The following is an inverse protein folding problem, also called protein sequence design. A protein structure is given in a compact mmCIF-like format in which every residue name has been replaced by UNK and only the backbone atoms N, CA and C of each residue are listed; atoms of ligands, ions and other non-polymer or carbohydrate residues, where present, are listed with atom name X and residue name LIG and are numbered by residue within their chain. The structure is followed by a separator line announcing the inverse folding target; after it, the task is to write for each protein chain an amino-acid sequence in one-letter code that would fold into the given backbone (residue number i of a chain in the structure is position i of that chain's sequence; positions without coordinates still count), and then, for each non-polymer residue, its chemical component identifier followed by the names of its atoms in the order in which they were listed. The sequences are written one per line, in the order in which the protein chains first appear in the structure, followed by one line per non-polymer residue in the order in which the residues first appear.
data_IF_800030289060
#
_entry.id   IF_800030289060
#
_cell.length_a   1.000
_cell.length_b   1.000
_cell.length_c   1.000
_cell.angle_alpha   90.00
_cell.angle_beta   90.00
_cell.angle_gamma   90.00
#
_symmetry.space_group_name_H-M   'P 1'
#
loop_
_entity.id
_entity.type
_entity.pdbx_description
1 polymer ?
#
# COMPACT_ATOMS: atom_id res chain seq x y z
N UNK A 1 -14.03 15.74 18.18
CA UNK A 1 -13.34 15.07 18.66
C UNK A 1 -13.58 13.29 18.46
N UNK A 2 -12.40 12.99 18.13
CA UNK A 2 -12.59 11.48 17.86
C UNK A 2 -13.19 10.37 18.77
N UNK A 3 -13.93 9.36 18.48
CA UNK A 3 -14.48 8.53 19.39
C UNK A 3 -13.11 7.81 19.54
N UNK A 4 -13.17 7.06 20.58
CA UNK A 4 -12.32 6.11 20.94
C UNK A 4 -12.34 4.53 19.88
N UNK A 5 -13.92 4.28 19.61
CA UNK A 5 -13.57 3.31 18.58
C UNK A 5 -13.08 3.92 16.80
N UNK A 6 -13.29 4.65 17.28
CA UNK A 6 -12.43 5.39 15.60
C UNK A 6 -11.12 5.75 15.73
N UNK A 7 -10.63 6.31 16.85
CA UNK A 7 -9.25 5.98 17.52
C UNK A 7 -8.45 5.10 17.35
N UNK A 8 -9.60 3.91 17.99
CA UNK A 8 -8.63 2.18 17.63
C UNK A 8 -8.52 2.12 16.24
N UNK A 9 -9.94 2.48 15.37
CA UNK A 9 -9.62 1.80 13.95
C UNK A 9 -8.35 2.44 13.11
N UNK A 10 -8.58 3.88 13.29
CA UNK A 10 -7.52 4.72 13.11
C UNK A 10 -5.89 4.39 13.03
N UNK A 11 -5.82 3.86 14.45
CA UNK A 11 -4.73 3.11 14.56
C UNK A 11 -4.21 1.80 14.49
N UNK A 12 -5.39 1.17 13.59
CA UNK A 12 -5.11 -0.19 12.63
C UNK A 12 -4.93 0.15 11.67
N UNK A 13 -4.86 1.35 10.88
CA UNK A 13 -4.87 1.31 9.35
C UNK A 13 -3.62 2.22 9.49
N UNK A 14 -2.84 3.16 10.79
CA UNK A 14 -1.58 3.14 10.97
C UNK A 14 -0.38 2.43 11.13
N UNK A 15 -1.18 0.87 11.47
CA UNK A 15 -0.33 0.00 11.21
C UNK A 15 -0.42 -0.93 10.15
N UNK A 16 -1.47 -0.80 9.86
CA UNK A 16 -1.45 -1.69 8.17
C UNK A 16 -0.63 -1.06 6.97
N UNK A 17 -0.52 0.62 7.23
CA UNK A 17 0.29 1.01 6.11
C UNK A 17 1.76 1.19 6.25
N UNK A 18 1.94 1.31 7.89
CA UNK A 18 3.89 1.26 8.48
C UNK A 18 3.73 -0.32 7.96
N UNK A 19 3.32 -1.45 8.40
CA UNK A 19 3.33 -2.76 7.71
C UNK A 19 3.31 -2.55 6.17
N UNK A 20 2.65 -1.80 5.57
CA UNK A 20 2.63 -2.26 3.79
C UNK A 20 4.31 -1.98 3.53
N UNK A 21 4.73 -0.48 4.43
CA UNK A 21 6.26 -0.10 3.81
C UNK A 21 6.92 -0.91 3.60
N UNK A 22 6.82 -1.44 5.03
CA UNK A 22 8.02 -2.12 4.94
C UNK A 22 8.32 -3.84 4.35
N UNK A 23 7.09 -3.82 4.23
CA UNK A 23 6.42 -5.49 3.31
C UNK A 23 6.65 -5.46 1.99
N UNK A 24 6.50 -3.80 1.02
CA UNK A 24 7.09 -3.06 -0.05
C UNK A 24 8.73 -3.31 0.17
N UNK A 25 9.27 -2.78 1.37
CA UNK A 25 11.15 -2.49 0.94
C UNK A 25 11.51 -3.65 1.29
N UNK A 26 10.75 -4.63 1.57
CA UNK A 26 11.34 -6.24 1.71
C UNK A 26 11.44 -7.15 0.03
N UNK A 27 10.09 -6.70 -0.26
CA UNK A 27 10.43 -7.34 -1.81
C UNK A 27 11.32 -6.88 -2.88
N UNK A 28 10.98 -5.67 -2.51
CA UNK A 28 12.29 -4.66 -3.73
C UNK A 28 13.47 -5.04 -3.29
N UNK A 29 13.98 -5.49 -2.22
CA UNK A 29 15.37 -5.76 -1.92
C UNK A 29 15.54 -7.31 -2.40
N UNK A 30 14.37 -7.93 -2.15
CA UNK A 30 14.49 -9.19 -2.83
C UNK A 30 14.76 -9.22 -4.27
N UNK A 31 13.69 -8.30 -5.00
CA UNK A 31 14.24 -7.88 -6.56
C UNK A 31 15.64 -7.29 -7.09
N UNK A 32 15.91 -6.77 -6.19
CA UNK A 32 17.15 -6.30 -6.53
C UNK A 32 18.21 -7.37 -6.31
N UNK A 33 18.09 -8.17 -4.91
CA UNK A 33 18.92 -9.56 -5.26
C UNK A 33 19.16 -10.27 -6.79
N UNK A 34 17.37 -10.18 -6.87
CA UNK A 34 17.27 -11.03 -8.27
C UNK A 34 17.98 -10.16 -10.05
N UNK A 35 18.57 -8.65 -9.95
CA UNK A 35 18.58 -8.08 -10.52
C UNK A 35 17.44 -7.63 -11.43
N UNK A 36 16.21 -7.81 -10.96
CA UNK A 36 14.59 -7.32 -11.82
C UNK A 36 14.97 -5.75 -10.77
N UNK A 37 15.25 -4.63 -11.14
CA UNK A 37 15.67 -3.49 -10.71
C UNK A 37 14.40 -2.52 -11.39
N UNK A 38 13.54 -3.05 -12.04
CA UNK A 38 12.36 -2.03 -12.51
C UNK A 38 11.33 -2.66 -11.39
N UNK A 39 11.30 -3.66 -11.41
CA UNK A 39 10.23 -4.05 -9.98
C UNK A 39 10.86 -3.04 -8.69
N UNK A 40 12.17 -3.34 -8.47
CA UNK A 40 12.65 -3.05 -7.27
C UNK A 40 11.97 -1.53 -7.08
N UNK A 41 12.27 -0.73 -7.91
CA UNK A 41 11.67 0.35 -8.19
C UNK A 41 10.23 0.59 -8.33
N UNK A 42 9.58 0.52 -8.51
CA UNK A 42 8.35 0.16 -8.47
C UNK A 42 7.53 0.08 -6.79
N UNK A 43 8.61 -1.08 -6.24
CA UNK A 43 8.29 -1.29 -5.24
C UNK A 43 8.83 -0.54 -4.16
N UNK A 44 9.55 0.30 -4.26
CA UNK A 44 10.29 1.03 -3.35
C UNK A 44 9.81 2.35 -3.37
N UNK A 45 9.10 3.03 -4.88
CA UNK A 45 7.82 3.87 -4.56
C UNK A 45 6.59 3.62 -3.69
N UNK A 46 6.24 2.31 -3.84
CA UNK A 46 5.05 2.02 -2.76
C UNK A 46 5.50 1.81 -1.35
N UNK A 47 6.63 1.52 -0.94
CA UNK A 47 7.51 1.90 0.68
C UNK A 47 6.91 3.24 0.68
N UNK A 48 7.50 4.30 0.30
CA UNK A 48 7.51 5.54 0.16
C UNK A 48 5.65 6.49 0.42
N UNK A 49 5.51 5.47 -0.89
CA UNK A 49 3.90 6.19 -0.76
C UNK A 49 3.04 5.53 0.94
N UNK A 50 3.26 4.40 1.13
CA UNK A 50 2.32 3.92 2.19
C UNK A 50 3.33 4.90 2.97
N UNK A 51 4.58 4.95 3.46
CA UNK A 51 4.89 6.12 4.57
C UNK A 51 4.22 7.21 4.61
N UNK A 52 3.88 7.79 3.52
CA UNK A 52 3.16 9.04 3.66
C UNK A 52 1.70 8.66 3.94
N UNK A 53 0.94 7.94 3.29
CA UNK A 53 -0.34 7.52 4.24
C UNK A 53 -0.51 7.34 5.42
N UNK A 54 0.42 6.91 6.19
CA UNK A 54 0.48 6.12 7.74
C UNK A 54 0.74 7.55 8.51
N UNK A 55 1.67 7.92 7.74
CA UNK A 55 1.49 9.74 8.35
C UNK A 55 0.43 10.71 8.02
N UNK A 56 -0.26 10.62 6.91
CA UNK A 56 -1.35 11.21 6.76
C UNK A 56 -2.54 11.53 8.14
N UNK A 57 -2.48 9.74 8.27
CA UNK A 57 -3.44 9.05 9.49
C UNK A 57 -2.78 9.71 10.70
N UNK A 58 -1.90 9.80 10.74
CA UNK A 58 -1.53 9.80 12.34
C UNK A 58 -1.92 11.45 12.40
N UNK A 59 -1.37 12.59 11.03
CA UNK A 59 -1.73 13.81 11.28
C UNK A 59 -3.46 14.20 11.75
N UNK A 60 -4.09 13.07 10.81
CA UNK A 60 -5.84 13.54 11.37
C UNK A 60 -6.05 12.81 12.29
N UNK A 61 -5.63 12.07 12.76
CA UNK A 61 -5.91 11.31 14.44
C UNK A 61 -5.54 12.76 15.26
N UNK A 62 -4.47 13.17 15.43
CA UNK A 62 -3.95 14.03 15.72
C UNK A 62 -4.88 15.35 16.05
N UNK A 63 -5.10 15.98 14.59
CA UNK A 63 -6.31 17.19 13.96
C UNK A 63 -7.27 16.59 15.38
N UNK A 64 -7.72 15.36 15.18
CA UNK A 64 -9.34 15.18 15.35
C UNK A 64 -9.33 15.08 17.29
N UNK A 65 -7.86 15.29 18.35
CA UNK A 65 -7.47 15.20 19.40
C UNK A 65 -7.58 13.96 19.32
N UNK A 66 -7.02 12.51 19.01
CA UNK A 66 -6.88 11.51 19.08
C UNK A 66 -5.39 11.33 19.58
N UNK A 67 -4.82 9.71 19.84
CA UNK A 67 -3.60 9.49 20.58
C UNK A 67 -3.10 8.49 19.34
N UNK A 68 -2.48 9.30 18.37
CA UNK A 68 -1.56 7.88 17.45
C UNK A 68 -0.53 6.82 18.14
N UNK A 69 -0.73 5.69 18.20
CA UNK A 69 -0.18 4.83 18.28
C UNK A 69 1.09 3.97 17.52
N UNK A 70 1.88 4.13 17.79
CA UNK A 70 3.21 3.32 16.51
C UNK A 70 3.55 2.22 17.25
N UNK A 71 2.66 0.88 15.97
CA UNK A 71 3.28 -0.58 16.94
C UNK A 71 4.39 -1.31 16.52
N UNK A 72 4.68 -1.88 17.35
CA UNK A 72 5.72 -3.17 16.57
C UNK A 72 5.05 -3.74 15.49
N UNK A 73 5.92 -4.08 14.72
CA UNK A 73 6.06 -4.40 13.14
C UNK A 73 6.41 -5.87 12.85
N UNK A 74 5.51 -6.93 12.48
CA UNK A 74 6.54 -7.96 12.58
C UNK A 74 7.85 -8.08 11.34
N UNK A 75 8.41 -8.73 11.66
CA UNK A 75 9.75 -9.16 10.61
C UNK A 75 9.23 -9.51 9.08
N UNK A 76 9.67 -9.12 8.19
CA UNK A 76 9.08 -9.17 6.73
C UNK A 76 9.98 -10.42 6.08
N UNK A 77 9.55 -11.32 5.30
CA UNK A 77 10.07 -12.25 4.56
C UNK A 77 11.04 -11.67 3.49
N UNK A 78 12.68 -12.59 3.28
CA UNK A 78 13.33 -12.68 3.09
C UNK A 78 12.95 -13.03 1.62
N UNK A 79 12.51 -14.29 1.23
CA UNK A 79 12.00 -14.75 -0.32
C UNK A 79 10.63 -15.08 -0.37
N UNK A 80 10.56 -14.86 -2.00
CA UNK A 80 8.87 -14.66 -2.16
C UNK A 80 8.83 -15.78 -3.43
N UNK A 81 9.82 -16.14 -3.95
CA UNK A 81 9.76 -17.74 -4.88
C UNK A 81 10.11 -17.00 -5.91
N UNK A 82 8.98 -17.80 -7.19
CA UNK A 82 9.56 -16.73 -8.42
C UNK A 82 8.99 -15.41 -8.67
N UNK A 83 9.32 -14.65 -9.75
CA UNK A 83 8.80 -13.41 -9.75
C UNK A 83 7.11 -13.03 -9.62
N UNK A 84 6.58 -14.56 -10.62
CA UNK A 84 5.15 -14.13 -10.34
C UNK A 84 4.73 -14.53 -9.07
N UNK A 85 5.23 -15.27 -8.23
CA UNK A 85 4.67 -15.94 -6.90
C UNK A 85 4.82 -14.32 -6.02
N UNK A 86 6.10 -13.82 -6.00
CA UNK A 86 6.18 -12.13 -5.62
C UNK A 86 4.56 -11.14 -5.84
N UNK A 87 4.99 -11.03 -6.97
CA UNK A 87 3.77 -10.68 -7.54
C UNK A 87 2.42 -10.68 -6.82
N UNK A 88 2.10 -11.96 -7.29
CA UNK A 88 0.78 -12.62 -6.20
C UNK A 88 0.55 -12.55 -4.54
N UNK A 89 1.55 -12.75 -4.08
CA UNK A 89 1.85 -12.18 -3.02
C UNK A 89 1.52 -10.62 -2.27
N UNK A 90 2.00 -9.83 -3.04
CA UNK A 90 1.68 -8.20 -3.53
C UNK A 90 0.35 -7.92 -4.29
N UNK A 91 -0.28 -8.49 -4.81
CA UNK A 91 -1.96 -8.33 -4.88
C UNK A 91 -2.66 -9.07 -3.57
N UNK A 92 -2.44 -10.22 -3.04
CA UNK A 92 -2.90 -10.62 -1.75
C UNK A 92 -2.75 -9.46 -0.95
N UNK A 93 -1.57 -8.85 -0.32
CA UNK A 93 -1.60 -8.09 0.85
C UNK A 93 -2.34 -6.69 0.08
N UNK A 94 -2.59 -6.03 -0.90
CA UNK A 94 -2.99 -4.90 -1.70
C UNK A 94 -4.75 -5.59 -1.17
N UNK A 95 -5.64 -6.55 -1.76
CA UNK A 95 -6.74 -6.87 -1.26
C UNK A 95 -6.59 -6.84 0.38
N UNK A 96 -6.07 -7.26 1.04
CA UNK A 96 -5.62 -6.99 2.52
C UNK A 96 -6.31 -5.51 3.11
N UNK A 97 -5.11 -4.67 2.16
CA UNK A 97 -5.41 -2.89 2.67
C UNK A 97 -6.55 -2.83 2.50
N UNK A 98 -7.37 -3.06 1.30
CA UNK A 98 -8.45 -2.44 0.86
C UNK A 98 -9.59 -3.28 2.19
N UNK A 99 -9.75 -4.41 2.13
CA UNK A 99 -10.39 -4.75 2.96
C UNK A 99 -10.40 -4.26 4.40
N UNK A 100 -9.72 -4.02 4.78
CA UNK A 100 -8.93 -2.80 6.39
C UNK A 100 -9.82 -1.39 6.26
N UNK A 101 -9.36 -1.16 5.13
CA UNK A 101 -9.73 0.55 4.78
C UNK A 101 -11.01 0.43 4.81
N UNK A 102 -11.97 -0.57 4.49
CA UNK A 102 -13.36 -0.92 4.03
C UNK A 102 -14.04 -1.06 5.23
N UNK A 103 -13.82 -2.07 6.08
CA UNK A 103 -14.02 -2.19 7.57
C UNK A 103 -14.08 -0.95 8.18
N UNK A 104 -12.71 0.08 7.61
CA UNK A 104 -12.70 1.16 9.17
C UNK A 104 -13.77 2.32 8.33
N UNK A 105 -14.14 2.39 6.96
CA UNK A 105 -15.19 3.14 6.48
C UNK A 105 -16.58 2.66 6.96
N UNK A 106 -16.58 1.52 7.34
CA UNK A 106 -18.01 0.49 7.55
C UNK A 106 -18.17 1.20 9.60
N UNK A 107 -17.14 1.40 9.52
CA UNK A 107 -17.50 1.67 11.27
C UNK A 107 -17.38 3.21 11.05
N UNK A 108 -16.70 4.01 10.46
CA UNK A 108 -17.25 5.64 10.22
C UNK A 108 -18.50 5.73 10.15
N UNK A 109 -18.94 4.98 9.15
CA UNK A 109 -20.67 4.73 8.91
C UNK A 109 -21.38 4.46 9.96
N UNK A 110 -21.14 3.68 10.58
CA UNK A 110 -21.96 3.04 11.80
C UNK A 110 -22.11 4.45 13.16
N UNK A 111 -21.01 4.85 13.10
CA UNK A 111 -20.79 5.96 14.14
C UNK A 111 -20.49 7.34 13.50
N UNK A 112 -21.63 7.66 12.42
CA UNK A 112 -22.00 9.17 12.22
C UNK A 112 -20.71 9.47 12.11
N UNK A 113 -19.65 9.13 11.75
CA UNK A 113 -18.06 10.37 11.49
C UNK A 113 -17.94 10.36 10.00
N UNK A 114 -19.07 11.67 9.90
CA UNK A 114 -18.85 12.00 8.74
C UNK A 114 -17.09 12.29 7.94
N UNK A 115 -16.48 13.14 8.85
CA UNK A 115 -15.44 13.38 8.70
C UNK A 115 -14.47 12.32 8.48
N UNK A 116 -14.46 11.14 9.40
CA UNK A 116 -13.33 9.68 8.94
C UNK A 116 -13.90 9.72 7.60
N UNK A 117 -15.39 9.38 7.51
CA UNK A 117 -15.86 8.43 5.94
C UNK A 117 -14.98 9.38 4.73
N UNK A 118 -14.55 10.43 4.64
CA UNK A 118 -14.02 11.57 3.73
C UNK A 118 -12.93 10.63 3.06
N UNK A 119 -11.89 10.57 4.42
CA UNK A 119 -10.65 10.37 4.24
C UNK A 119 -10.45 8.64 4.11
N UNK A 120 -11.79 7.68 5.05
CA UNK A 120 -11.54 6.78 4.39
C UNK A 120 -11.85 5.94 3.14
N UNK A 121 -12.79 7.12 2.22
CA UNK A 121 -13.41 6.74 1.06
C UNK A 121 -12.49 7.13 -0.27
N UNK A 122 -11.64 8.32 0.69
CA UNK A 122 -10.25 8.65 -0.88
C UNK A 122 -9.11 7.70 -0.69
N UNK A 123 -8.93 6.94 0.35
CA UNK A 123 -8.10 5.79 0.03
C UNK A 123 -8.62 4.57 -0.08
N UNK A 124 -10.06 4.73 -0.21
CA UNK A 124 -10.47 3.34 -1.29
C UNK A 124 -10.92 3.55 -2.22
N UNK A 125 -10.71 4.89 -3.19
CA UNK A 125 -10.75 5.14 -4.41
C UNK A 125 -9.66 4.68 -4.61
N UNK A 126 -8.02 5.31 -4.40
CA UNK A 126 -6.55 5.20 -4.64
C UNK A 126 -6.95 3.24 -4.49
N UNK A 127 -7.21 2.63 -3.94
CA UNK A 127 -7.13 1.27 -3.70
C UNK A 127 -7.51 0.19 -5.13
N UNK A 128 -8.28 0.78 -5.46
CA UNK A 128 -8.88 0.67 -7.04
C UNK A 128 -8.07 0.23 -7.97
N UNK A 129 -7.08 1.14 -7.79
CA UNK A 129 -5.60 1.66 -8.99
C UNK A 129 -4.32 0.75 -8.23
N UNK A 130 -4.32 0.95 -7.24
CA UNK A 130 -3.29 -0.35 -6.54
C UNK A 130 -3.82 -1.71 -7.04
N UNK A 131 -5.01 -2.29 -6.62
CA UNK A 131 -5.17 -3.43 -7.02
C UNK A 131 -5.00 -4.06 -9.07
N UNK A 132 -5.78 -2.64 -9.76
CA UNK A 132 -5.41 -3.08 -10.95
C UNK A 132 -4.14 -2.72 -11.35
N UNK A 133 -3.07 -2.09 -10.91
CA UNK A 133 -1.69 -1.91 -11.19
C UNK A 133 -1.12 -3.67 -11.23
N UNK A 134 -1.42 -3.83 -9.70
CA UNK A 134 -0.50 -5.11 -9.14
C UNK A 134 -1.28 -6.08 -9.95
N UNK A 135 -2.51 -6.63 -10.66
CA UNK A 135 -3.14 -7.39 -11.43
C UNK A 135 -2.73 -7.42 -13.11
N UNK A 136 -2.71 -6.25 -13.59
CA UNK A 136 -1.77 -5.75 -15.28
C UNK A 136 -0.57 -6.59 -14.84
N UNK A 137 0.36 -6.24 -14.06
CA UNK A 137 1.45 -6.74 -14.01
C UNK A 137 2.05 -8.63 -13.90
N UNK A 138 0.95 -8.90 -12.64
CA UNK A 138 0.93 -10.37 -12.98
C UNK A 138 0.05 -10.80 -14.34
N UNK A 139 -1.09 -9.97 -14.83
CA UNK A 139 -1.07 -10.59 -16.36
C UNK A 139 -0.09 -10.54 -17.54
N UNK A 140 0.60 -9.68 -17.28
CA UNK A 140 2.35 -9.65 -18.22
C UNK A 140 2.87 -10.75 -17.87
N UNK A 141 3.08 -11.04 -16.56
CA UNK A 141 4.23 -11.76 -16.06
C UNK A 141 3.86 -13.24 -16.75
N UNK A 142 2.57 -13.41 -16.48
CA UNK A 142 1.89 -14.93 -17.28
C UNK A 142 1.71 -15.09 -18.35
N UNK A 143 2.14 -13.58 -19.53
CA UNK A 143 2.26 -13.73 -20.41
C UNK A 143 3.50 -14.07 -21.47
N UNK A 144 4.38 -14.12 -20.03
CA UNK A 144 5.77 -14.45 -20.63
C UNK A 144 6.70 -15.05 -19.31
N UNK A 145 5.49 -16.08 -19.16
CA UNK A 145 6.16 -17.62 -18.43
C UNK A 145 6.55 -18.64 -19.55
N UNK A 146 8.00 -19.22 -18.34
CA UNK A 146 9.13 -19.61 -19.02
C UNK A 146 10.01 -18.70 -20.21
N UNK A 147 9.78 -17.69 -20.37
CA UNK A 147 10.89 -17.16 -21.12
C UNK A 147 11.52 -15.93 -20.54
N UNK A 148 12.71 -16.10 -20.12
CA UNK A 148 13.76 -15.73 -18.96
C UNK A 148 13.86 -14.06 -20.04
N UNK A 149 13.61 -14.30 -21.24
CA UNK A 149 14.29 -12.46 -21.77
C UNK A 149 12.98 -11.65 -21.68
N UNK A 150 11.43 -12.71 -21.57
CA UNK A 150 10.06 -11.48 -21.57
C UNK A 150 10.37 -10.85 -20.01
N UNK A 151 10.55 -11.76 -18.90
CA UNK A 151 10.65 -11.20 -17.41
C UNK A 151 11.37 -9.76 -17.69
N UNK A 152 12.50 -9.90 -18.31
CA UNK A 152 13.43 -8.73 -18.42
C UNK A 152 12.70 -7.56 -19.00
N UNK A 153 11.56 -7.84 -19.85
CA UNK A 153 11.00 -6.53 -20.40
C UNK A 153 9.91 -6.37 -19.62
N UNK A 154 9.42 -6.93 -19.16
CA UNK A 154 8.02 -6.66 -18.00
C UNK A 154 8.58 -5.90 -17.16
N UNK A 155 10.11 -6.41 -16.57
CA UNK A 155 10.58 -5.65 -15.53
C UNK A 155 11.13 -4.26 -15.45
N UNK A 156 11.52 -4.17 -17.40
CA UNK A 156 11.73 -2.60 -17.58
C UNK A 156 10.76 -2.00 -17.51
N UNK A 157 9.60 -2.57 -18.05
CA UNK A 157 8.62 -1.35 -18.39
C UNK A 157 7.44 -0.95 -17.15
N UNK A 158 7.73 -1.84 -15.77
CA UNK A 158 7.01 -1.34 -14.50
C UNK A 158 7.76 -0.45 -13.97
N UNK A 159 9.20 -0.71 -13.90
CA UNK A 159 10.43 0.67 -13.65
C UNK A 159 9.98 2.09 -14.47
N UNK A 160 9.58 2.03 -15.01
CA UNK A 160 9.10 2.97 -15.51
C UNK A 160 7.80 3.51 -15.47
N UNK A 161 6.99 2.97 -14.67
CA UNK A 161 5.43 3.24 -14.57
C UNK A 161 5.19 4.00 -13.29
N UNK A 162 5.98 4.21 -12.13
CA UNK A 162 6.31 4.87 -11.02
C UNK A 162 6.95 5.72 -10.78
N UNK A 163 6.78 6.75 -11.61
CA UNK A 163 7.67 7.85 -11.13
C UNK A 163 6.95 9.25 -10.16
N UNK A 164 7.97 9.30 -8.89
CA UNK A 164 7.38 9.88 -8.00
C UNK A 164 6.07 10.66 -8.07
N UNK A 165 5.08 10.25 -7.75
CA UNK A 165 3.48 11.20 -7.76
C UNK A 165 3.83 12.23 -6.50
N UNK A 166 4.06 13.17 -7.05
CA UNK A 166 3.98 14.79 -5.96
C UNK A 166 2.53 14.53 -5.49
N UNK A 167 2.26 14.77 -3.58
CA UNK A 167 1.45 14.67 -2.97
C UNK A 167 0.33 15.41 -3.26
N UNK A 168 -0.71 15.26 -3.56
CA UNK A 168 -2.40 16.06 -4.23
C UNK A 168 -1.77 16.66 -3.03
N UNK A 169 -2.00 17.99 -2.85
CA UNK A 169 -2.14 19.44 -1.95
C UNK A 169 -3.44 19.21 -1.64
N UNK A 170 -3.21 18.84 -0.01
CA UNK A 170 -4.76 19.22 0.37
C UNK A 170 -5.24 20.33 0.09
N UNK A 171 -6.66 20.20 0.00
CA UNK A 171 -7.49 21.67 -1.03
C UNK A 171 -7.28 22.95 0.24
N UNK A 172 -6.64 24.26 -0.11
CA UNK A 172 -6.57 25.22 0.23
C UNK A 172 -7.89 25.85 0.95
N UNK A 173 -8.05 25.81 2.46
CA UNK A 173 -9.33 26.14 2.65
C UNK A 173 -9.74 27.11 2.69
#
# INVERSE_FOLDING_TARGET
MISQTMQQIFNQLIQVDLNSAYFYLAIANYFERMSLKGFSVWLQAQHDEELTHAHGLIRYLLDRGGVPVIPSLPQQPVNFGTPLQAWEVVLQHERYVTNMYQKGYNVALQQGDTQSQVILQTALVEQVDEEAQTTDIIGKLKLVEGMPGGILMVDREVGGLRQVKQPVAAPAG
#
